data_IF_410702431676
#
_entry.id   IF_410702431676
#
_cell.length_a   1.000
_cell.length_b   1.000
_cell.length_c   1.000
_cell.angle_alpha   90.00
_cell.angle_beta   90.00
_cell.angle_gamma   90.00
#
_symmetry.space_group_name_H-M   'P 1'
#
loop_
_entity.id
_entity.type
_entity.pdbx_description
1 polymer ?
#
# COMPACT_ATOMS: atom_id res chain seq x y z
N UNK A 1 10.47 -3.10 13.38
CA UNK A 1 9.52 -2.79 12.70
C UNK A 1 9.94 -2.24 11.16
N UNK A 2 10.48 -1.02 10.95
CA UNK A 2 11.14 -0.68 9.59
C UNK A 2 10.76 -2.11 8.34
N UNK A 3 11.47 -2.83 8.45
CA UNK A 3 11.57 -3.57 7.62
C UNK A 3 10.55 -4.63 7.00
N UNK A 4 9.26 -5.11 8.25
CA UNK A 4 8.08 -5.10 7.41
C UNK A 4 6.74 -4.23 6.89
N UNK A 5 7.16 -3.09 6.92
CA UNK A 5 6.49 -1.68 6.20
C UNK A 5 7.11 -1.77 4.85
N UNK A 6 8.04 -1.96 4.46
CA UNK A 6 9.31 -1.93 3.34
C UNK A 6 8.78 -3.48 2.35
N UNK A 7 8.32 -4.39 3.12
CA UNK A 7 8.25 -5.81 2.33
C UNK A 7 6.79 -5.81 2.37
N UNK A 8 5.46 -5.03 2.94
CA UNK A 8 4.40 -4.71 2.83
C UNK A 8 4.03 -3.40 1.86
N UNK A 9 4.52 -2.31 1.69
CA UNK A 9 4.77 -1.50 0.57
C UNK A 9 4.94 -2.05 -0.70
N UNK A 10 6.14 -3.52 -0.70
CA UNK A 10 6.50 -3.96 -2.16
C UNK A 10 5.02 -4.72 -2.00
N UNK A 11 4.44 -5.34 -1.16
CA UNK A 11 3.23 -6.48 -1.51
C UNK A 11 2.38 -5.53 -2.22
N UNK A 12 2.06 -4.21 -1.79
CA UNK A 12 0.42 -3.76 -1.99
C UNK A 12 1.13 -3.02 -3.36
N UNK A 13 2.40 -2.05 -3.41
CA UNK A 13 2.33 -2.00 -5.80
C UNK A 13 2.51 -3.33 -6.27
N UNK A 14 2.80 -4.50 -5.56
CA UNK A 14 2.79 -5.27 -6.42
C UNK A 14 1.63 -5.78 -6.90
N UNK A 15 0.37 -5.58 -5.96
CA UNK A 15 -0.92 -6.18 -6.45
C UNK A 15 -1.45 -4.58 -7.02
N UNK A 16 -1.09 -3.90 -6.90
CA UNK A 16 -1.85 -2.82 -7.40
C UNK A 16 -1.26 -2.63 -9.27
N UNK A 17 -0.32 -2.85 -9.35
CA UNK A 17 0.46 -3.16 -10.79
C UNK A 17 -0.46 -4.64 -11.43
N UNK A 18 -1.10 -5.45 -10.65
CA UNK A 18 -1.79 -6.34 -11.17
C UNK A 18 -2.86 -6.04 -12.11
N UNK A 19 -3.95 -4.66 -11.34
CA UNK A 19 -4.87 -3.87 -12.05
C UNK A 19 -4.71 -2.81 -12.83
N UNK A 20 -3.44 -2.40 -12.22
CA UNK A 20 -3.18 -1.08 -13.93
C UNK A 20 -1.88 -1.38 -14.27
N UNK A 21 -1.74 -2.12 -15.37
CA UNK A 21 -1.01 -2.94 -15.64
C UNK A 21 0.08 -2.33 -16.44
N UNK A 22 0.25 -0.94 -16.66
CA UNK A 22 0.49 -0.43 -17.05
C UNK A 22 0.42 1.83 -17.30
N UNK A 23 1.33 1.87 -16.65
CA UNK A 23 1.62 3.57 -16.69
C UNK A 23 0.37 4.41 -18.03
N UNK A 24 -0.10 5.13 -17.63
CA UNK A 24 -0.90 5.78 -18.70
C UNK A 24 0.08 7.07 -19.53
N UNK A 25 0.65 7.71 -18.89
CA UNK A 25 2.11 8.71 -18.82
C UNK A 25 2.87 8.54 -18.23
N UNK A 26 4.32 9.22 -18.80
CA UNK A 26 5.52 9.06 -18.02
C UNK A 26 5.32 9.75 -16.45
N UNK A 27 4.39 10.70 -16.32
CA UNK A 27 4.17 11.58 -15.16
C UNK A 27 3.50 10.86 -14.11
N UNK A 28 2.88 8.99 -14.78
CA UNK A 28 1.59 9.01 -13.84
C UNK A 28 2.45 8.23 -12.79
N UNK A 29 1.81 8.61 -11.99
CA UNK A 29 2.19 8.25 -10.38
C UNK A 29 1.47 7.86 -9.50
N UNK A 30 0.24 7.56 -10.22
CA UNK A 30 -1.31 7.11 -9.32
C UNK A 30 -1.04 5.73 -8.35
N UNK A 31 -0.58 4.73 -8.70
CA UNK A 31 0.06 3.71 -8.05
C UNK A 31 1.21 3.69 -6.60
N UNK A 32 1.79 4.67 -7.61
CA UNK A 32 3.08 5.18 -6.49
C UNK A 32 2.24 6.37 -5.02
N UNK A 33 0.89 7.08 -5.29
CA UNK A 33 0.45 7.95 -4.32
C UNK A 33 -0.89 6.79 -3.36
N UNK A 34 -1.58 5.86 -4.59
CA UNK A 34 -2.05 5.30 -3.91
C UNK A 34 -1.48 4.42 -2.76
N UNK A 35 -0.20 3.60 -3.21
CA UNK A 35 0.26 2.64 -2.34
C UNK A 35 0.91 3.65 -0.79
N UNK A 36 1.13 4.36 -0.89
CA UNK A 36 1.57 5.46 -0.36
C UNK A 36 0.20 5.94 1.15
N UNK A 37 -0.67 6.07 0.48
CA UNK A 37 -1.35 6.52 1.12
C UNK A 37 -1.70 5.22 1.87
N UNK A 38 -2.45 3.72 1.21
CA UNK A 38 -2.68 3.00 1.64
C UNK A 38 -1.84 2.57 3.05
N UNK A 39 -0.59 2.21 2.62
CA UNK A 39 -0.01 1.96 3.87
C UNK A 39 -0.04 3.17 4.79
N UNK A 40 -0.15 4.17 4.74
CA UNK A 40 -0.50 5.51 6.33
C UNK A 40 -1.97 4.74 6.92
N UNK A 41 -2.74 4.63 5.63
CA UNK A 41 -4.09 4.09 6.62
C UNK A 41 -3.93 3.15 6.79
N UNK A 42 -3.49 2.17 6.73
CA UNK A 42 -3.51 0.32 7.01
C UNK A 42 -2.64 0.57 8.74
N UNK A 43 -1.72 1.55 8.70
CA UNK A 43 -0.76 1.74 10.21
C UNK A 43 -1.73 2.56 10.99
N UNK A 44 -2.65 3.67 10.46
CA UNK A 44 -3.57 4.47 11.27
C UNK A 44 -5.16 3.30 11.69
N UNK A 45 -5.26 2.36 11.10
CA UNK A 45 -6.28 1.37 11.27
C UNK A 45 -6.08 0.70 11.97
N UNK A 46 -4.57 0.25 12.47
CA UNK A 46 -3.77 -0.59 13.02
C UNK A 46 -3.64 0.11 14.63
N UNK A 47 -3.51 1.15 14.32
CA UNK A 47 -3.43 2.19 15.45
C UNK A 47 -5.03 2.06 16.52
N UNK A 48 -5.74 2.67 15.39
CA UNK A 48 -7.10 2.96 16.16
C UNK A 48 -8.42 1.37 16.02
N UNK A 49 -8.21 0.94 15.74
CA UNK A 49 -8.33 -0.92 15.60
C UNK A 49 -7.62 -1.86 16.47
N UNK A 50 -6.20 -2.10 16.63
CA UNK A 50 -5.64 -3.12 17.14
C UNK A 50 -5.06 -3.92 15.77
N UNK A 51 -4.52 -4.67 16.09
CA UNK A 51 -4.05 -5.76 15.33
C UNK A 51 -4.92 -7.17 14.92
N UNK A 52 -6.25 -6.75 15.19
CA UNK A 52 -7.07 -8.09 14.83
C UNK A 52 -7.61 -7.80 13.69
N UNK A 53 -7.75 -6.26 13.67
CA UNK A 53 -8.41 -5.86 12.06
C UNK A 53 -8.08 -6.09 10.84
N UNK A 54 -6.61 -6.88 10.96
CA UNK A 54 -5.92 -6.41 9.77
C UNK A 54 -5.92 -7.77 8.62
N UNK A 55 -6.40 -8.63 9.63
CA UNK A 55 -6.24 -10.39 8.72
C UNK A 55 -7.39 -10.73 8.21
N UNK A 56 -8.71 -10.08 7.79
CA UNK A 56 -9.85 -10.32 7.66
C UNK A 56 -10.26 -9.90 6.51
#
# INVERSE_FOLDING_TARGET
MANRNLEKMASIDAQLRLLVPAKVSEDDKLVEYDALLLDRFLDILQDLHGEDLKET
#
